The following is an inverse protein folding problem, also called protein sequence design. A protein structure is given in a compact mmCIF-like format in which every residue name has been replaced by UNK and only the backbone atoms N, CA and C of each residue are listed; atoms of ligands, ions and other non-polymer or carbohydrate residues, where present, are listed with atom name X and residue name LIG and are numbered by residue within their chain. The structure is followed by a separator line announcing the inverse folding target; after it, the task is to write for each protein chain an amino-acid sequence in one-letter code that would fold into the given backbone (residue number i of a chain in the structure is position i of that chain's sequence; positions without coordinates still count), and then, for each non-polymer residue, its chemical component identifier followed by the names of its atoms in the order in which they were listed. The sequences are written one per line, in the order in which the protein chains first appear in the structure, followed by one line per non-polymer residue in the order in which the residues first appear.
data_IF_402840235774
#
_entry.id   IF_402840235774
#
_cell.length_a   1.000
_cell.length_b   1.000
_cell.length_c   1.000
_cell.angle_alpha   90.00
_cell.angle_beta   90.00
_cell.angle_gamma   90.00
#
_symmetry.space_group_name_H-M   'P 1'
#
loop_
_entity.id
_entity.type
_entity.pdbx_description
1 polymer ?
#
# COMPACT_ATOMS: atom_id res chain seq x y z
N UNK A 1 8.22 -7.87 13.59
CA UNK A 1 7.56 -7.41 14.51
C UNK A 1 6.34 -8.55 14.60
N UNK A 2 5.85 -9.02 13.52
CA UNK A 2 4.78 -10.42 13.49
C UNK A 2 5.35 -11.77 14.11
N UNK A 3 6.64 -12.30 13.44
CA UNK A 3 6.69 -13.47 14.00
C UNK A 3 7.24 -13.00 15.29
N UNK A 4 7.95 -12.47 15.75
CA UNK A 4 8.65 -12.21 17.46
C UNK A 4 7.12 -12.09 18.26
N UNK A 5 5.98 -11.40 17.93
CA UNK A 5 4.45 -11.71 18.47
C UNK A 5 4.23 -13.23 18.78
N UNK A 6 4.34 -13.63 17.70
CA UNK A 6 3.75 -15.20 17.89
C UNK A 6 4.59 -15.86 18.60
N UNK A 7 6.11 -15.92 18.22
CA UNK A 7 6.72 -16.66 19.28
C UNK A 7 6.67 -16.01 20.42
N UNK A 8 6.47 -14.94 20.74
CA UNK A 8 6.16 -14.09 22.24
C UNK A 8 4.72 -14.93 23.00
N UNK A 9 3.34 -14.89 22.21
CA UNK A 9 2.34 -16.27 22.52
C UNK A 9 2.68 -17.52 22.79
N UNK A 10 3.50 -17.59 22.23
CA UNK A 10 3.68 -19.38 22.18
C UNK A 10 4.22 -19.74 23.49
N UNK A 11 5.37 -18.64 23.56
CA UNK A 11 6.21 -19.34 25.01
C UNK A 11 4.98 -18.71 26.30
N UNK A 12 4.43 -17.74 26.44
CA UNK A 12 3.80 -16.79 27.49
C UNK A 12 2.49 -17.51 27.33
N UNK A 13 2.02 -17.27 26.63
CA UNK A 13 -0.13 -17.71 26.31
C UNK A 13 -0.31 -18.70 26.03
N UNK A 14 0.22 -19.56 25.30
CA UNK A 14 0.04 -21.18 24.49
C UNK A 14 1.57 -21.45 24.49
N UNK A 15 2.06 -22.15 25.62
CA UNK A 15 3.38 -23.17 25.83
C UNK A 15 2.65 -24.24 25.88
N UNK A 16 1.55 -25.07 25.49
CA UNK A 16 0.97 -26.23 25.83
C UNK A 16 0.43 -26.44 24.20
N UNK A 17 0.50 -25.74 23.07
CA UNK A 17 0.49 -25.88 21.51
C UNK A 17 1.88 -26.56 20.80
N UNK A 18 1.49 -27.51 20.41
CA UNK A 18 2.83 -27.74 19.49
C UNK A 18 2.75 -26.98 18.40
N UNK A 19 3.10 -26.37 18.14
CA UNK A 19 3.49 -25.28 17.03
C UNK A 19 4.66 -24.78 17.09
N UNK A 20 5.38 -25.13 15.59
CA UNK A 20 6.95 -24.49 15.35
C UNK A 20 7.02 -23.37 14.15
N UNK A 21 7.27 -22.27 14.61
CA UNK A 21 8.07 -21.02 13.56
C UNK A 21 8.75 -21.03 12.98
N UNK A 22 9.21 -20.92 11.78
CA UNK A 22 10.16 -20.64 11.43
C UNK A 22 10.13 -20.28 10.13
N UNK A 23 11.41 -18.83 10.13
CA UNK A 23 11.70 -17.94 8.87
C UNK A 23 11.90 -18.86 7.48
N UNK A 24 11.23 -18.18 6.22
CA UNK A 24 11.87 -19.46 5.05
C UNK A 24 12.32 -17.94 4.10
N UNK A 25 12.51 -16.65 4.55
CA UNK A 25 12.55 -15.80 3.99
C UNK A 25 14.03 -16.10 2.60
N UNK A 26 14.91 -16.48 3.79
CA UNK A 26 16.00 -16.31 2.76
C UNK A 26 16.21 -17.93 1.67
N UNK A 27 14.76 -18.60 1.89
CA UNK A 27 15.31 -20.07 1.23
C UNK A 27 14.42 -19.17 -0.30
N UNK A 28 14.04 -17.93 -0.68
CA UNK A 28 13.53 -17.64 -1.80
C UNK A 28 14.09 -16.53 -2.46
N UNK A 29 14.12 -16.64 -3.58
CA UNK A 29 14.35 -15.27 -4.56
C UNK A 29 12.68 -15.31 -5.01
N UNK A 30 12.47 -13.27 -4.74
CA UNK A 30 10.67 -12.89 -5.13
C UNK A 30 11.43 -11.87 -6.48
N UNK A 31 10.50 -12.51 -6.86
CA UNK A 31 10.04 -11.53 -8.74
C UNK A 31 8.86 -11.00 -8.32
N UNK A 32 8.56 -10.07 -8.58
CA UNK A 32 7.03 -8.86 -8.65
C UNK A 32 6.90 -8.82 -10.00
N UNK A 33 6.35 -8.54 -10.96
CA UNK A 33 5.74 -8.80 -12.35
C UNK A 33 4.64 -7.99 -12.42
N UNK A 34 4.59 -6.60 -12.86
CA UNK A 34 3.47 -5.80 -12.36
C UNK A 34 2.88 -5.11 -14.38
N UNK A 35 1.82 -5.00 -14.41
CA UNK A 35 0.94 -4.05 -15.31
C UNK A 35 0.15 -4.64 -16.78
N UNK A 36 -0.25 -3.90 -17.38
CA UNK A 36 -1.18 -4.19 -18.58
C UNK A 36 -0.92 -5.86 -19.07
N UNK A 37 0.86 -5.75 -19.28
CA UNK A 37 1.01 -7.09 -20.34
C UNK A 37 1.39 -8.31 -19.01
N UNK A 38 1.32 -8.16 -18.28
CA UNK A 38 2.24 -9.28 -17.26
C UNK A 38 1.17 -10.52 -17.61
N UNK A 39 0.38 -10.63 -17.64
CA UNK A 39 -0.59 -11.89 -17.93
C UNK A 39 0.35 -12.56 -19.34
N UNK A 40 0.31 -12.26 -20.52
CA UNK A 40 0.92 -12.18 -21.52
C UNK A 40 2.68 -13.04 -21.42
N UNK A 41 3.34 -12.15 -20.59
CA UNK A 41 4.45 -12.45 -20.25
C UNK A 41 4.38 -13.83 -19.43
N UNK A 42 4.16 -13.65 -18.74
CA UNK A 42 3.41 -15.14 -17.48
C UNK A 42 3.39 -16.19 -18.37
N UNK A 43 2.24 -16.57 -19.30
CA UNK A 43 2.13 -17.14 -20.03
C UNK A 43 2.93 -17.61 -21.23
N UNK A 44 4.27 -17.24 -21.65
CA UNK A 44 5.59 -17.37 -22.03
C UNK A 44 6.62 -17.81 -21.20
N UNK A 45 6.59 -17.42 -20.43
CA UNK A 45 7.21 -17.97 -19.07
C UNK A 45 7.09 -19.02 -18.61
N UNK A 46 5.67 -19.76 -18.69
CA UNK A 46 5.00 -20.71 -17.95
C UNK A 46 4.00 -20.88 -19.03
N UNK A 47 4.18 -21.51 -19.94
CA UNK A 47 2.96 -22.10 -20.81
C UNK A 47 2.19 -22.98 -20.46
N UNK A 48 2.86 -24.07 -19.44
CA UNK A 48 1.54 -24.93 -18.91
C UNK A 48 0.99 -24.23 -18.09
N UNK A 49 0.88 -23.28 -17.39
CA UNK A 49 0.04 -22.33 -16.51
C UNK A 49 -1.06 -21.92 -16.99
N UNK A 50 -2.00 -21.74 -17.06
CA UNK A 50 -3.57 -21.09 -17.00
C UNK A 50 -3.39 -20.35 -16.15
N UNK A 51 -3.11 -19.21 -16.67
CA UNK A 51 -3.31 -17.63 -15.97
C UNK A 51 -4.64 -16.72 -16.14
N UNK A 52 -5.58 -17.51 -16.80
CA UNK A 52 -7.04 -17.17 -16.98
C UNK A 52 -7.53 -16.30 -15.18
N UNK A 53 -8.18 -15.59 -14.97
CA UNK A 53 -9.13 -14.98 -14.36
C UNK A 53 -9.19 -16.54 -13.35
N UNK A 54 -10.70 -17.03 -13.89
CA UNK A 54 -11.11 -18.47 -13.55
C UNK A 54 -9.83 -19.24 -12.61
N UNK A 55 -8.96 -19.57 -13.73
CA UNK A 55 -8.25 -20.84 -13.39
C UNK A 55 -7.09 -20.24 -11.93
N UNK A 56 -6.65 -18.62 -12.04
CA UNK A 56 -5.86 -18.37 -11.39
C UNK A 56 -6.31 -16.46 -10.77
N UNK A 57 -7.75 -16.95 -9.66
CA UNK A 57 -7.90 -15.78 -9.10
C UNK A 57 -7.30 -15.05 -8.11
N UNK A 58 -7.53 -13.35 -7.98
CA UNK A 58 -7.00 -12.41 -7.37
C UNK A 58 -6.87 -12.37 -6.27
N UNK A 59 -5.88 -12.51 -5.08
CA UNK A 59 -5.25 -12.88 -3.53
C UNK A 59 -5.57 -14.32 -3.79
N UNK A 60 -5.16 -14.89 -4.36
CA UNK A 60 -4.61 -16.92 -4.23
C UNK A 60 -3.12 -16.89 -4.67
N UNK A 61 -2.61 -17.98 -4.52
CA UNK A 61 -1.54 -18.42 -4.48
C UNK A 61 -1.36 -20.44 -5.33
N UNK A 62 -0.29 -20.55 -6.06
CA UNK A 62 -0.77 -22.05 -6.44
C UNK A 62 1.36 -22.14 -6.68
N UNK A 63 1.21 -23.50 -6.55
CA UNK A 63 2.77 -23.90 -6.25
C UNK A 63 2.66 -24.57 -7.67
N UNK A 64 3.41 -24.67 -8.46
CA UNK A 64 3.84 -25.15 -9.63
C UNK A 64 5.20 -26.01 -10.00
N UNK A 65 5.26 -26.82 -10.56
CA UNK A 65 6.94 -27.62 -10.99
C UNK A 65 7.46 -26.69 -12.33
N UNK A 66 8.88 -26.31 -11.85
CA UNK A 66 9.77 -25.56 -12.85
C UNK A 66 11.12 -25.86 -12.89
N UNK A 67 11.20 -27.21 -14.19
CA UNK A 67 12.86 -27.86 -14.17
C UNK A 67 12.85 -28.59 -13.19
N UNK A 68 13.63 -28.93 -12.56
CA UNK A 68 14.05 -29.96 -11.69
C UNK A 68 13.55 -28.93 -10.01
N UNK A 69 12.81 -27.82 -9.85
CA UNK A 69 12.16 -27.01 -8.20
C UNK A 69 10.98 -27.09 -8.46
N UNK A 70 10.38 -26.56 -7.44
CA UNK A 70 8.66 -25.95 -7.12
C UNK A 70 8.65 -24.49 -7.10
N UNK A 71 8.18 -24.09 -7.57
CA UNK A 71 8.07 -22.25 -7.12
C UNK A 71 6.76 -21.93 -6.89
N UNK A 72 6.31 -21.46 -6.43
CA UNK A 72 5.49 -20.98 -5.62
C UNK A 72 4.46 -19.10 -6.44
N UNK A 73 3.80 -19.42 -7.29
CA UNK A 73 3.34 -17.90 -7.75
C UNK A 73 2.26 -17.43 -7.25
N UNK A 74 2.09 -16.43 -6.32
CA UNK A 74 0.83 -15.66 -5.99
C UNK A 74 0.58 -14.48 -6.62
N UNK A 75 -0.98 -14.17 -7.07
CA UNK A 75 -1.39 -13.31 -8.28
C UNK A 75 -2.30 -12.27 -7.07
N UNK A 76 -1.04 -11.27 -6.82
CA UNK A 76 -1.24 -9.80 -5.56
C UNK A 76 -0.76 -8.80 -6.30
N UNK A 77 -0.84 -8.04 -5.93
CA UNK A 77 -0.50 -6.32 -6.51
C UNK A 77 -0.57 -5.34 -5.77
N UNK A 78 0.76 -4.86 -5.50
CA UNK A 78 1.04 -3.16 -4.44
C UNK A 78 0.94 -1.95 -5.39
N UNK A 79 1.39 -2.46 -6.74
CA UNK A 79 1.58 -1.12 -7.63
C UNK A 79 -0.31 -0.83 -8.05
N UNK A 80 -1.52 -1.31 -7.81
CA UNK A 80 -2.81 -1.54 -8.08
C UNK A 80 -2.80 -1.89 -9.79
N UNK A 81 -1.75 -2.69 -10.33
CA UNK A 81 -2.12 -3.01 -11.56
C UNK A 81 -2.60 -4.52 -11.83
N UNK A 82 -2.72 -5.33 -13.04
CA UNK A 82 -2.53 -6.99 -12.86
C UNK A 82 -0.91 -7.31 -12.53
N UNK A 83 -1.06 -8.12 -10.96
CA UNK A 83 0.37 -7.96 -10.66
C UNK A 83 0.84 -9.93 -10.28
N UNK A 84 1.94 -10.56 -10.95
CA UNK A 84 2.27 -12.02 -9.98
C UNK A 84 3.47 -11.71 -9.30
N UNK A 85 3.25 -12.24 -8.27
CA UNK A 85 4.66 -12.56 -7.08
C UNK A 85 4.95 -14.17 -7.38
N UNK A 86 6.24 -14.22 -7.77
CA UNK A 86 7.47 -15.24 -8.23
C UNK A 86 7.72 -15.25 -7.06
N UNK A 87 7.96 -17.02 -6.21
CA UNK A 87 9.36 -17.44 -5.17
C UNK A 87 9.43 -18.53 -5.76
N UNK A 88 11.18 -18.20 -6.00
CA UNK A 88 11.72 -19.63 -6.52
C UNK A 88 12.77 -20.05 -5.66
N UNK A 89 13.43 -20.95 -5.85
CA UNK A 89 15.04 -21.15 -5.05
C UNK A 89 16.07 -20.37 -5.08
N UNK A 90 16.64 -19.57 -4.70
CA UNK A 90 17.83 -18.62 -5.00
C UNK A 90 18.63 -19.11 -6.10
N UNK A 91 18.49 -20.38 -6.70
CA UNK A 91 19.52 -21.13 -7.47
C UNK A 91 19.24 -20.90 -8.76
N UNK A 92 17.79 -20.84 -8.80
CA UNK A 92 17.27 -20.81 -9.93
C UNK A 92 16.53 -19.34 -10.51
N UNK A 93 17.53 -18.77 -9.51
CA UNK A 93 16.41 -16.93 -9.64
C UNK A 93 17.30 -16.33 -10.83
N UNK A 94 18.73 -16.55 -10.91
CA UNK A 94 19.31 -15.41 -12.25
C UNK A 94 18.69 -16.04 -13.62
N UNK A 95 18.43 -17.25 -13.83
CA UNK A 95 17.73 -17.79 -14.78
C UNK A 95 16.31 -17.17 -15.42
N UNK A 96 15.40 -17.55 -13.90
CA UNK A 96 14.50 -17.05 -14.49
C UNK A 96 14.29 -15.31 -14.47
N UNK A 97 14.93 -15.04 -14.14
CA UNK A 97 15.07 -13.17 -13.99
C UNK A 97 15.54 -12.97 -15.30
N UNK A 98 16.26 -13.86 -16.35
CA UNK A 98 17.19 -13.16 -17.27
C UNK A 98 15.66 -14.21 -18.46
N UNK A 99 14.84 -15.28 -18.15
CA UNK A 99 13.79 -15.81 -19.11
C UNK A 99 12.66 -14.80 -18.97
N UNK A 100 12.54 -14.18 -17.95
CA UNK A 100 11.71 -12.85 -17.97
C UNK A 100 11.78 -11.83 -18.91
N UNK A 101 12.72 -11.37 -18.86
CA UNK A 101 13.15 -10.41 -19.55
C UNK A 101 13.27 -10.59 -20.71
N UNK A 102 13.46 -11.86 -21.15
CA UNK A 102 13.51 -12.64 -22.90
C UNK A 102 12.27 -12.34 -23.65
N UNK A 103 11.10 -12.94 -22.81
CA UNK A 103 9.89 -12.95 -22.67
C UNK A 103 9.19 -11.70 -23.14
N UNK A 104 9.74 -10.88 -22.27
CA UNK A 104 8.84 -9.38 -21.94
C UNK A 104 9.46 -8.48 -22.87
N UNK A 105 10.61 -8.64 -23.69
CA UNK A 105 11.43 -7.63 -24.73
C UNK A 105 10.44 -6.85 -25.38
N UNK A 106 9.27 -8.03 -26.14
CA UNK A 106 8.40 -7.56 -27.34
C UNK A 106 7.28 -6.75 -26.33
N UNK A 107 7.27 -6.87 -25.34
CA UNK A 107 5.84 -6.15 -24.54
C UNK A 107 6.46 -4.53 -23.69
N UNK A 108 7.76 -4.58 -24.07
CA UNK A 108 8.57 -3.22 -23.03
C UNK A 108 8.48 -3.50 -21.98
N UNK A 109 9.32 -4.80 -21.61
CA UNK A 109 9.14 -5.10 -20.10
C UNK A 109 10.39 -4.04 -19.69
N UNK A 110 10.02 -3.25 -18.71
CA UNK A 110 11.38 -2.67 -17.70
C UNK A 110 11.58 -2.93 -16.65
N UNK A 111 13.17 -3.04 -15.78
CA UNK A 111 12.92 -3.32 -14.15
C UNK A 111 12.20 -1.47 -13.58
N UNK A 112 11.68 -1.87 -12.60
CA UNK A 112 10.89 -0.59 -12.00
C UNK A 112 12.27 -0.87 -10.38
N UNK A 113 12.46 0.83 -9.72
CA UNK A 113 12.97 0.77 -8.27
C UNK A 113 11.94 0.63 -7.20
N UNK A 114 12.05 0.87 -6.45
CA UNK A 114 11.09 1.15 -4.75
C UNK A 114 10.83 2.52 -5.21
N UNK A 115 11.03 3.79 -5.36
CA UNK A 115 10.44 4.66 -5.53
C UNK A 115 8.83 5.02 -6.86
N UNK A 116 9.25 3.84 -7.66
CA UNK A 116 8.51 4.13 -8.36
C UNK A 116 7.02 3.22 -8.18
N UNK A 117 7.40 1.89 -7.40
CA UNK A 117 6.47 0.95 -6.19
C UNK A 117 6.03 2.01 -5.37
N UNK A 118 6.20 2.88 -4.73
CA UNK A 118 6.08 3.80 -3.62
C UNK A 118 5.17 4.84 -4.44
N UNK A 119 5.38 5.58 -5.48
CA UNK A 119 4.61 6.43 -6.26
C UNK A 119 3.18 4.90 -6.80
N UNK A 120 3.03 4.22 -7.56
CA UNK A 120 2.51 3.58 -7.56
C UNK A 120 1.26 3.08 -6.62
N UNK A 121 1.48 2.72 -5.93
CA UNK A 121 0.94 2.27 -4.27
C UNK A 121 0.02 3.57 -3.54
N UNK A 122 0.87 4.62 -4.12
CA UNK A 122 0.37 6.07 -3.45
C UNK A 122 -1.44 6.06 -4.23
N UNK A 123 -0.65 5.97 -5.34
CA UNK A 123 -1.83 6.51 -6.52
C UNK A 123 -2.94 5.36 -6.73
N UNK A 124 -2.89 4.52 -5.89
CA UNK A 124 -3.63 3.20 -5.59
C UNK A 124 -4.24 3.11 -4.52
N UNK A 125 -3.65 4.03 -3.36
CA UNK A 125 -4.19 4.36 -2.06
C UNK A 125 -3.60 3.52 -1.21
N UNK A 126 -3.11 2.46 -1.34
CA UNK A 126 -2.56 1.65 -0.64
C UNK A 126 -1.41 2.22 0.24
N UNK A 127 -1.50 1.73 1.03
CA UNK A 127 -0.71 2.11 2.77
C UNK A 127 0.64 1.63 2.89
N UNK A 128 1.61 2.05 3.08
CA UNK A 128 2.93 1.41 3.79
C UNK A 128 3.05 1.41 5.18
N UNK A 129 3.17 0.23 6.11
CA UNK A 129 2.85 0.66 7.66
C UNK A 129 4.04 1.20 7.84
N UNK A 130 4.56 1.98 8.82
CA UNK A 130 5.55 2.90 9.44
C UNK A 130 5.47 4.06 8.83
N UNK A 131 4.63 4.17 7.59
CA UNK A 131 4.64 5.66 6.79
C UNK A 131 2.81 6.19 7.31
N UNK A 132 2.02 5.36 6.80
CA UNK A 132 0.46 6.07 7.04
C UNK A 132 0.20 4.95 8.25
N UNK A 133 1.03 4.61 8.94
CA UNK A 133 0.86 3.84 10.29
C UNK A 133 1.63 4.11 11.13
N UNK A 134 0.80 4.45 12.99
CA UNK A 134 2.28 4.26 13.68
C UNK A 134 1.01 3.37 14.74
N UNK A 135 1.72 3.20 15.87
CA UNK A 135 1.10 2.23 17.05
C UNK A 135 -0.40 2.46 17.44
N UNK A 136 -1.04 3.98 17.00
CA UNK A 136 -1.82 4.70 17.78
C UNK A 136 -3.17 4.13 16.07
N UNK A 137 -2.66 3.82 14.87
CA UNK A 137 -3.34 3.82 13.74
C UNK A 137 -4.34 2.13 14.26
N UNK A 138 -5.81 2.27 13.63
CA UNK A 138 -6.46 1.25 13.63
C UNK A 138 -6.62 0.83 12.39
N UNK A 139 -7.46 -0.40 11.63
CA UNK A 139 -7.95 -0.55 10.47
C UNK A 139 -9.24 0.56 9.96
N UNK A 140 -9.76 0.83 11.28
CA UNK A 140 -11.05 1.54 11.03
C UNK A 140 -10.54 3.13 10.36
N UNK A 141 -9.39 3.79 10.72
CA UNK A 141 -8.87 4.68 10.77
C UNK A 141 -8.15 4.57 8.94
N UNK A 142 -7.87 3.89 8.31
CA UNK A 142 -7.05 3.53 7.22
C UNK A 142 -8.49 3.13 6.06
N UNK A 143 -9.67 3.12 6.42
CA UNK A 143 -10.59 2.63 5.71
C UNK A 143 -10.76 1.43 5.22
N UNK A 144 -10.07 0.51 6.25
CA UNK A 144 -10.01 -0.99 6.02
C UNK A 144 -10.87 -1.73 7.10
N UNK A 145 -11.95 -1.23 7.45
CA UNK A 145 -12.88 -1.84 7.77
C UNK A 145 -13.33 -3.58 7.20
N UNK A 146 -12.91 -3.84 5.75
CA UNK A 146 -13.57 -5.15 4.98
C UNK A 146 -12.69 -5.84 6.00
N UNK A 147 -11.15 -5.36 6.32
CA UNK A 147 -10.26 -6.85 6.89
C UNK A 147 -10.40 -7.28 7.79
N UNK A 148 -11.42 -6.27 8.83
CA UNK A 148 -11.87 -7.22 10.07
C UNK A 148 -13.02 -7.85 9.58
N UNK A 149 -12.67 -9.49 9.83
CA UNK A 149 -13.42 -10.40 10.23
C UNK A 149 -14.90 -10.70 11.36
N UNK A 150 -15.87 -10.18 10.11
CA UNK A 150 -17.34 -9.82 11.35
C UNK A 150 -17.60 -11.08 11.92
N UNK A 151 -17.56 -11.93 11.29
CA UNK A 151 -18.01 -13.71 11.50
C UNK A 151 -16.56 -14.37 13.33
N UNK A 152 -15.94 -13.36 13.04
CA UNK A 152 -15.09 -13.88 14.51
C UNK A 152 -15.31 -13.58 15.54
N UNK A 153 -15.48 -14.51 16.11
CA UNK A 153 -16.30 -14.20 17.64
C UNK A 153 -15.25 -13.51 18.26
N UNK A 154 -14.16 -14.17 18.31
CA UNK A 154 -13.05 -13.20 19.19
C UNK A 154 -11.79 -13.21 18.31
N UNK A 155 -10.70 -12.32 18.24
CA UNK A 155 -9.29 -11.92 17.98
C UNK A 155 -8.27 -10.81 18.43
N UNK A 156 -6.68 -11.12 18.90
CA UNK A 156 -6.41 -10.15 19.30
C UNK A 156 -6.65 -9.17 18.79
N UNK A 157 -6.50 -7.95 19.80
CA UNK A 157 -7.19 -6.63 19.17
C UNK A 157 -8.52 -6.21 18.78
N UNK A 158 -9.20 -6.88 19.05
CA UNK A 158 -10.84 -6.65 18.75
C UNK A 158 -11.56 -6.55 20.10
N UNK A 159 -10.97 -6.10 21.20
CA UNK A 159 -11.50 -5.54 22.25
C UNK A 159 -10.55 -4.22 22.44
N UNK A 160 -9.44 -4.06 21.80
CA UNK A 160 -9.06 -2.43 21.44
C UNK A 160 -9.81 -1.46 20.54
N UNK A 161 -10.78 -2.29 19.49
CA UNK A 161 -11.48 -1.20 18.30
C UNK A 161 -12.71 -0.95 18.76
N UNK A 162 -13.26 -1.13 20.16
CA UNK A 162 -13.97 -0.30 20.93
C UNK A 162 -14.02 0.53 22.33
N UNK A 163 -12.41 0.58 22.36
CA UNK A 163 -12.25 1.40 23.43
C UNK A 163 -12.81 2.63 23.40
N UNK A 164 -13.00 3.86 24.05
CA UNK A 164 -13.24 4.74 23.86
C UNK A 164 -12.80 5.92 22.93
N UNK A 165 -11.49 6.04 23.11
CA UNK A 165 -10.24 6.43 21.89
C UNK A 165 -10.38 6.05 20.68
N UNK A 166 -10.32 4.57 20.49
CA UNK A 166 -10.30 4.14 19.07
C UNK A 166 -11.73 4.09 18.39
N UNK A 167 -12.86 4.07 19.11
CA UNK A 167 -14.04 4.20 18.44
C UNK A 167 -14.90 5.83 18.05
N UNK A 168 -13.71 7.22 18.33
CA UNK A 168 -13.85 8.21 18.23
C UNK A 168 -14.24 8.79 16.89
N UNK A 169 -15.01 9.12 16.22
CA UNK A 169 -15.12 9.63 14.85
C UNK A 169 -14.17 10.90 14.19
N UNK A 170 -13.56 11.09 15.16
CA UNK A 170 -12.39 12.56 15.12
C UNK A 170 -10.96 12.25 15.71
N UNK A 171 -11.00 10.92 15.04
CA UNK A 171 -9.81 10.24 14.79
C UNK A 171 -9.00 10.82 13.62
N UNK A 172 -7.66 10.66 13.36
CA UNK A 172 -6.84 10.56 12.12
C UNK A 172 -7.67 9.63 11.58
N UNK A 173 -7.59 10.08 9.94
CA UNK A 173 -7.82 9.16 9.22
C UNK A 173 -7.73 9.69 7.73
N UNK A 174 -6.91 8.03 7.08
CA UNK A 174 -6.53 8.18 5.69
C UNK A 174 -7.45 9.18 4.71
N UNK A 175 -6.91 9.89 4.13
CA UNK A 175 -7.38 10.89 3.13
C UNK A 175 -6.34 10.86 1.73
N UNK A 176 -6.97 11.10 0.89
CA UNK A 176 -6.27 11.71 -0.69
C UNK A 176 -6.37 13.13 -0.11
N UNK A 177 -5.17 13.65 -0.98
CA UNK A 177 -4.90 15.21 -1.38
C UNK A 177 -4.92 15.58 -2.56
N UNK A 178 -4.94 16.60 -3.28
CA UNK A 178 -5.46 17.21 -4.66
C UNK A 178 -5.06 18.92 -4.55
N UNK A 179 -4.03 18.68 -5.03
CA UNK A 179 -3.99 20.61 -4.78
C UNK A 179 -4.84 21.58 -6.21
N UNK A 180 -5.10 22.27 -5.77
CA UNK A 180 -6.18 23.08 -6.04
C UNK A 180 -5.21 23.81 -7.31
N UNK A 181 -3.89 23.84 -7.82
CA UNK A 181 -3.70 24.12 -8.38
C UNK A 181 -2.50 22.94 -9.13
N UNK A 182 -2.88 22.33 -10.20
CA UNK A 182 -1.90 21.16 -10.54
C UNK A 182 -0.72 21.40 -10.65
N UNK A 183 -0.21 22.63 -10.47
CA UNK A 183 1.70 22.83 -10.44
C UNK A 183 1.81 23.32 -9.41
N UNK A 184 1.15 22.98 -8.16
CA UNK A 184 1.73 23.07 -6.78
C UNK A 184 1.83 21.70 -6.46
N UNK A 185 3.08 21.31 -5.39
CA UNK A 185 4.01 20.19 -4.88
C UNK A 185 3.05 19.82 -3.71
N UNK A 186 2.70 19.04 -3.19
CA UNK A 186 2.30 18.09 -2.31
C UNK A 186 3.85 17.22 -1.58
N UNK A 187 4.30 17.70 -0.70
CA UNK A 187 5.29 16.77 -0.28
C UNK A 187 5.16 16.29 1.25
N UNK A 188 6.13 14.75 1.62
CA UNK A 188 5.06 14.01 2.30
C UNK A 188 6.07 14.87 4.15
N UNK A 189 5.45 14.94 5.39
CA UNK A 189 5.75 15.86 6.40
C UNK A 189 5.32 17.00 6.66
N UNK A 190 4.68 17.45 5.29
CA UNK A 190 4.01 18.73 5.44
C UNK A 190 2.45 18.45 6.46
N UNK A 191 2.34 19.89 6.90
CA UNK A 191 1.22 19.65 7.92
C UNK A 191 -0.13 20.58 7.35
N UNK A 192 -1.49 19.91 7.36
CA UNK A 192 -2.85 20.08 7.02
C UNK A 192 -3.13 21.26 8.09
N UNK A 193 -3.84 22.74 7.27
CA UNK A 193 -4.12 24.13 8.46
C UNK A 193 -4.99 24.20 7.72
N UNK A 194 -6.15 25.30 8.31
CA UNK A 194 -7.04 26.09 7.90
C UNK A 194 -6.82 27.05 7.37
N UNK A 195 -5.30 27.97 7.98
CA UNK A 195 -4.80 29.06 7.39
C UNK A 195 -4.13 29.19 6.20
N UNK A 196 -4.56 29.89 5.29
CA UNK A 196 -4.16 30.11 4.13
C UNK A 196 -2.61 30.90 4.26
N UNK A 197 -2.68 31.44 4.91
CA UNK A 197 -0.53 31.98 5.15
C UNK A 197 -0.38 31.71 6.43
N UNK A 198 0.65 31.62 7.23
CA UNK A 198 1.47 31.11 7.74
C UNK A 198 1.58 32.66 8.61
N UNK A 199 1.86 32.85 9.87
CA UNK A 199 2.12 34.20 10.44
C UNK A 199 3.90 34.07 10.28
N UNK A 200 3.99 35.50 10.12
CA UNK A 200 5.40 36.02 9.76
C UNK A 200 6.10 35.46 11.25
N UNK A 201 5.81 35.79 12.39
CA UNK A 201 6.15 35.30 13.49
C UNK A 201 5.13 34.57 14.55
N UNK A 202 5.56 33.18 14.90
CA UNK A 202 4.48 32.47 15.49
C UNK A 202 4.77 32.46 16.85
N UNK A 203 3.90 32.92 17.89
CA UNK A 203 3.86 33.42 19.12
C UNK A 203 2.70 32.30 19.74
N UNK A 204 1.82 31.59 19.12
CA UNK A 204 1.43 30.50 19.79
C UNK A 204 1.12 29.34 18.79
N UNK A 205 1.17 28.17 19.50
CA UNK A 205 0.95 26.91 18.35
C UNK A 205 0.23 26.99 17.46
N UNK A 206 0.33 26.62 16.15
CA UNK A 206 -0.67 26.80 14.74
C UNK A 206 -1.33 25.81 15.27
N UNK A 207 -2.59 25.52 15.26
CA UNK A 207 -3.43 24.08 15.07
C UNK A 207 -3.35 23.77 13.83
N UNK A 208 -3.20 22.63 14.04
CA UNK A 208 -2.81 21.68 12.57
C UNK A 208 -4.02 20.20 12.29
N UNK A 209 -4.18 20.16 11.48
CA UNK A 209 -5.38 18.90 11.57
C UNK A 209 -4.66 17.20 10.98
N UNK A 210 -3.93 17.80 10.78
CA UNK A 210 -3.12 16.15 10.46
C UNK A 210 -1.96 16.46 9.12
N UNK A 211 -1.08 15.32 8.71
CA UNK A 211 -0.41 15.73 7.94
C UNK A 211 -0.06 15.02 6.63
N UNK A 212 0.62 15.56 5.88
CA UNK A 212 1.05 14.45 4.77
C UNK A 212 1.69 13.09 4.83
N UNK A 213 1.45 12.04 4.81
CA UNK A 213 1.90 10.91 5.11
C UNK A 213 3.11 10.54 3.67
N UNK A 214 2.27 10.72 2.74
CA UNK A 214 2.97 10.66 1.28
C UNK A 214 2.45 11.61 0.21
N UNK A 215 3.56 11.93 -0.14
CA UNK A 215 3.58 12.90 -1.51
C UNK A 215 4.41 12.60 -2.71
N UNK A 216 3.37 12.77 -3.51
CA UNK A 216 4.32 12.13 -4.93
C UNK A 216 3.68 13.26 -6.43
N UNK A 217 4.35 13.67 -7.42
CA UNK A 217 4.30 13.67 -8.67
C UNK A 217 3.99 12.32 -8.75
N UNK A 218 2.50 12.49 -9.69
CA UNK A 218 1.59 11.51 -10.37
C UNK A 218 2.35 12.05 -12.06
N UNK A 219 2.82 10.82 -12.77
CA UNK A 219 2.88 11.02 -14.47
C UNK A 219 1.67 10.53 -14.52
N UNK A 220 0.77 9.62 -14.64
CA UNK A 220 -0.59 9.44 -14.61
C UNK A 220 -1.34 10.43 -14.68
N UNK A 221 -1.18 11.38 -13.64
CA UNK A 221 -2.34 11.99 -13.61
C UNK A 221 -2.20 13.41 -13.88
N UNK A 222 -0.50 13.77 -14.12
CA UNK A 222 0.26 14.97 -14.25
C UNK A 222 -0.24 15.78 -13.50
N UNK A 223 -0.23 15.82 -12.35
CA UNK A 223 0.31 16.55 -11.05
C UNK A 223 0.19 15.94 -9.68
N UNK A 224 0.63 16.19 -8.86
CA UNK A 224 0.92 16.00 -7.43
C UNK A 224 -0.18 15.67 -6.99
N UNK A 225 -0.08 14.47 -5.77
CA UNK A 225 -0.64 13.46 -5.42
C UNK A 225 -0.41 13.38 -3.37
N UNK A 226 -0.83 13.90 -2.64
CA UNK A 226 -0.63 13.06 -1.30
C UNK A 226 -2.06 12.52 -0.55
N UNK A 227 -1.18 11.44 0.02
CA UNK A 227 -1.95 10.94 1.33
C UNK A 227 -1.89 11.18 2.28
N UNK A 228 -2.56 11.49 3.20
CA UNK A 228 -2.76 12.13 4.03
C UNK A 228 -3.14 11.80 5.81
N UNK A 229 -3.34 11.52 6.79
CA UNK A 229 -3.85 11.57 7.74
C UNK A 229 -4.60 12.89 8.23
N UNK A 230 -6.00 12.81 8.69
CA UNK A 230 -6.25 13.87 9.18
C UNK A 230 -7.63 13.44 10.27
N UNK A 231 -7.73 14.39 10.88
CA UNK A 231 -8.47 14.27 11.92
C UNK A 231 -10.34 14.76 11.45
N UNK A 232 -11.24 13.43 11.55
CA UNK A 232 -12.09 13.69 11.12
C UNK A 232 -12.14 13.15 9.43
N UNK A 233 -11.20 12.75 8.94
CA UNK A 233 -10.60 13.28 7.21
C UNK A 233 -11.51 12.65 6.57
N UNK A 234 -12.50 11.61 6.72
CA UNK A 234 -13.86 10.85 6.30
C UNK A 234 -15.00 12.07 5.90
N UNK A 235 -15.81 12.84 6.91
CA UNK A 235 -16.76 14.19 7.35
C UNK A 235 -15.87 15.19 6.29
N UNK A 236 -14.67 14.97 5.86
CA UNK A 236 -13.92 16.34 5.06
C UNK A 236 -13.34 16.36 3.59
N UNK A 237 -14.15 15.31 3.16
CA UNK A 237 -13.93 14.58 1.33
C UNK A 237 -15.13 15.76 0.86
N UNK A 238 -14.16 16.35 -0.61
CA UNK A 238 -14.55 17.80 -1.03
C UNK A 238 -14.54 18.78 -0.61
N UNK A 239 -14.01 18.85 0.93
CA UNK A 239 -13.58 20.13 1.43
C UNK A 239 -12.18 20.54 0.97
N UNK A 240 -12.28 21.95 0.86
CA UNK A 240 -10.69 22.50 0.66
C UNK A 240 -10.13 23.12 1.65
N UNK A 241 -8.94 23.07 2.16
CA UNK A 241 -7.81 23.36 3.24
C UNK A 241 -6.49 23.80 2.55
N UNK A 242 -5.38 23.81 3.68
CA UNK A 242 -4.13 24.45 3.00
C UNK A 242 -2.92 23.37 3.72
N UNK A 243 -2.04 22.91 2.99
CA UNK A 243 -1.13 22.26 3.25
C UNK A 243 0.11 23.53 3.41
N UNK A 244 1.17 23.04 4.79
CA UNK A 244 2.21 24.24 4.83
C UNK A 244 3.59 24.01 3.67
N UNK A 245 3.77 24.83 3.67
CA UNK A 245 5.17 24.88 2.23
C UNK A 245 5.58 25.50 2.83
N UNK A 246 6.94 24.47 2.79
CA UNK A 246 8.26 24.39 3.32
C UNK A 246 9.03 25.59 3.03
N UNK A 247 9.65 26.23 4.13
CA UNK A 247 10.55 27.86 3.43
C UNK A 247 9.68 28.51 3.04
N UNK A 248 8.38 28.61 2.89
CA UNK A 248 7.03 29.63 2.48
C UNK A 248 6.01 30.06 4.12
N UNK A 249 6.08 31.13 3.79
CA UNK A 249 4.55 31.76 4.36
C UNK A 249 2.94 30.73 3.82
N UNK A 250 3.26 31.56 2.61
CA UNK A 250 1.75 31.04 1.97
C UNK A 250 1.92 29.81 1.24
N UNK A 251 0.79 29.17 2.27
CA UNK A 251 0.33 27.78 1.65
C UNK A 251 -0.33 27.41 0.62
N UNK A 252 -0.08 25.64 0.39
CA UNK A 252 -0.63 25.36 -0.87
C UNK A 252 -2.69 24.94 -0.61
N UNK A 253 -2.93 25.23 -1.08
CA UNK A 253 -4.48 24.95 -1.22
C UNK A 253 -4.60 23.65 -1.65
N UNK A 254 -5.36 22.70 -1.23
CA UNK A 254 -5.85 21.51 -1.70
C UNK A 254 -6.99 21.24 -1.48
N UNK A 255 -7.92 19.92 -1.53
CA UNK A 255 -8.82 19.40 -1.90
C UNK A 255 -8.76 17.85 -0.85
N UNK A 256 -9.39 17.88 0.13
CA UNK A 256 -9.55 16.23 0.41
C UNK A 256 -10.20 15.68 -0.35
N UNK A 257 -9.80 14.61 -0.85
CA UNK A 257 -10.49 13.26 -1.67
C UNK A 257 -10.86 12.26 -1.09
N UNK A 258 -10.80 11.45 -2.18
CA UNK A 258 -10.79 9.69 -1.35
C UNK A 258 -9.29 9.03 -2.03
N UNK A 259 -8.63 8.59 -0.99
CA UNK A 259 -7.04 8.35 -1.11
C UNK A 259 -6.84 7.32 -2.79
N UNK A 260 -7.91 7.06 -2.93
CA UNK A 260 -7.26 6.10 -4.33
C UNK A 260 -7.97 6.87 -5.65
N UNK A 261 -6.72 7.48 -5.92
CA UNK A 261 -6.56 8.20 -6.78
C UNK A 261 -7.12 7.50 -8.55
N UNK A 262 -6.60 6.18 -8.38
CA UNK A 262 -6.63 5.93 -9.41
C UNK A 262 -6.93 4.35 -9.77
N UNK A 263 -8.51 3.65 -10.57
CA UNK A 263 -8.94 2.65 -10.90
C UNK A 263 -9.63 2.55 -9.18
N UNK A 264 -10.63 3.04 -8.81
CA UNK A 264 -11.12 2.50 -7.74
C UNK A 264 -12.31 1.93 -7.91
N UNK A 265 -12.31 0.89 -9.03
CA UNK A 265 -13.21 -0.13 -9.27
C UNK A 265 -12.34 -1.51 -9.02
N UNK A 266 -10.77 -1.28 -9.35
CA UNK A 266 -10.13 -2.41 -9.60
C UNK A 266 -10.41 -3.14 -11.14
N UNK A 267 -10.82 -2.60 -11.62
CA UNK A 267 -10.85 -2.94 -12.95
C UNK A 267 -9.23 -3.64 -13.64
N UNK A 268 -8.24 -3.24 -12.82
CA UNK A 268 -7.34 -3.26 -13.78
C UNK A 268 -5.78 -4.43 -12.87
N UNK A 269 -6.79 -4.70 -11.69
CA UNK A 269 -6.23 -5.56 -11.12
C UNK A 269 -6.95 -7.26 -11.49
N UNK A 270 -7.82 -7.21 -12.48
CA UNK A 270 -8.83 -8.30 -12.95
C UNK A 270 -8.31 -8.43 -14.34
N UNK A 271 -7.68 -7.43 -15.01
CA UNK A 271 -8.02 -7.52 -16.58
C UNK A 271 -6.92 -8.79 -17.52
#
# INVERSE_FOLDING_TARGET
EVLADMEEYLQTEWPHLQVYLNSITEQFSTFNISGPKTREIMRRVFPDIDFSNDAFPFMTFKNFDYKETKIRIMRASFTGELGYEIYIPPKFGLELWEEIFSCGKEFNLIPYGTETMHLLRAEKGYIVIGQETDGTVTPIDLNYNWMIGKNKKDFIGKRSLSRPDTSREDRKQLVGLLPINKKDIIEEGQHIVELNELPKKITNPIKYLGHVSSGYHSPNLNHSIGLAMIRGGKNLLGQKFFVTATGKTKNIPVEIVNPVFIDPENKRLTS
#
